data_IF_054540435796
#
_entry.id   IF_054540435796
#
_cell.length_a   1.000
_cell.length_b   1.000
_cell.length_c   1.000
_cell.angle_alpha   90.00
_cell.angle_beta   90.00
_cell.angle_gamma   90.00
#
_symmetry.space_group_name_H-M   'P 1'
#
loop_
_entity.id
_entity.type
_entity.pdbx_description
1 polymer ?
#
# COMPACT_ATOMS: atom_id res chain seq x y z
N UNK A 1 -3.18 -18.64 10.85
CA UNK A 1 -3.46 -19.76 10.41
C UNK A 1 -5.12 -19.28 9.52
N UNK A 2 -6.04 -19.09 8.31
CA UNK A 2 -7.68 -19.70 8.92
C UNK A 2 -8.06 -20.59 9.32
N UNK A 3 -9.26 -20.73 9.16
CA UNK A 3 -10.23 -21.87 10.30
C UNK A 3 -9.79 -23.43 9.54
N UNK A 4 -9.43 -23.65 8.17
CA UNK A 4 -8.62 -24.76 7.90
C UNK A 4 -7.23 -25.11 7.63
N UNK A 5 -6.22 -24.15 8.74
CA UNK A 5 -5.12 -24.67 8.52
C UNK A 5 -4.43 -23.78 7.60
N UNK A 6 -4.49 -23.26 6.70
CA UNK A 6 -3.74 -22.71 5.65
C UNK A 6 -3.53 -21.46 5.87
N UNK A 7 -1.85 -21.45 5.45
CA UNK A 7 -1.17 -19.92 5.91
C UNK A 7 -1.72 -18.57 3.93
N UNK A 8 -2.11 -17.91 4.41
CA UNK A 8 -2.65 -16.61 3.77
C UNK A 8 -1.77 -15.68 3.73
N UNK A 9 -0.75 -15.45 2.80
CA UNK A 9 0.30 -14.69 2.61
C UNK A 9 -0.57 -13.30 1.72
N UNK A 10 0.09 -12.61 2.25
CA UNK A 10 -0.40 -11.08 2.29
C UNK A 10 0.77 -10.33 1.21
N UNK A 11 0.83 -9.62 0.36
CA UNK A 11 1.85 -8.42 -0.30
C UNK A 11 1.16 -6.97 -0.28
N UNK A 12 1.74 -6.13 0.59
CA UNK A 12 1.21 -4.56 0.08
C UNK A 12 2.05 -3.59 -0.85
N UNK A 13 1.62 -2.90 -1.49
CA UNK A 13 2.77 -1.66 -2.37
C UNK A 13 2.35 -0.67 -1.43
N UNK A 14 3.44 0.00 -1.55
CA UNK A 14 2.77 1.28 -0.66
C UNK A 14 4.31 2.53 -1.42
N UNK A 15 3.85 3.91 -1.50
CA UNK A 15 4.56 4.68 -1.56
C UNK A 15 4.21 5.50 -0.33
N UNK A 16 5.80 6.49 0.02
CA UNK A 16 5.16 7.37 0.63
C UNK A 16 7.00 8.61 0.44
N UNK A 17 6.21 10.34 0.74
CA UNK A 17 7.19 11.26 0.88
C UNK A 17 7.87 10.93 1.78
N UNK A 18 9.15 10.72 1.13
CA UNK A 18 10.23 11.28 2.03
C UNK A 18 10.32 12.64 2.57
N UNK A 19 10.97 13.07 3.91
CA UNK A 19 11.25 14.69 4.29
C UNK A 19 11.27 15.71 2.98
N UNK A 20 10.68 17.08 3.27
CA UNK A 20 10.90 17.75 2.22
C UNK A 20 9.90 18.01 1.14
N UNK A 21 9.05 17.21 0.91
CA UNK A 21 7.74 17.51 -0.04
C UNK A 21 6.41 17.78 0.79
N UNK A 22 5.86 18.68 0.60
CA UNK A 22 4.45 19.08 1.62
C UNK A 22 3.34 18.60 1.44
N UNK A 23 3.04 17.76 0.13
CA UNK A 23 1.83 16.89 -0.14
C UNK A 23 2.11 16.03 -1.20
N UNK A 24 1.17 15.20 -1.91
CA UNK A 24 0.93 14.65 -3.43
C UNK A 24 0.93 15.28 -3.89
N UNK A 25 0.23 16.47 -4.27
CA UNK A 25 -0.46 17.37 -5.43
C UNK A 25 0.81 17.92 -6.32
N UNK A 26 1.88 17.91 -5.45
CA UNK A 26 3.20 18.71 -5.99
C UNK A 26 3.86 17.84 -7.23
N UNK A 27 3.96 16.43 -6.96
CA UNK A 27 4.49 15.30 -7.15
C UNK A 27 4.46 14.77 -8.53
N UNK A 28 2.74 15.05 -8.96
CA UNK A 28 2.45 14.25 -9.86
C UNK A 28 2.53 13.09 -10.37
N UNK A 29 2.54 12.27 -9.56
CA UNK A 29 3.23 10.81 -8.90
C UNK A 29 2.40 10.07 -9.48
N UNK A 30 2.59 9.07 -10.46
CA UNK A 30 1.90 7.79 -10.88
C UNK A 30 2.52 6.71 -10.50
N UNK A 31 1.44 5.77 -10.17
CA UNK A 31 2.49 4.52 -10.07
C UNK A 31 1.17 3.01 -10.92
N UNK A 32 1.53 2.71 -11.85
CA UNK A 32 1.03 1.73 -11.97
C UNK A 32 1.94 0.07 -12.43
N UNK A 33 0.66 -0.73 -11.90
CA UNK A 33 1.58 -2.22 -11.18
C UNK A 33 0.28 -3.26 -12.59
N UNK A 34 1.46 -3.37 -13.23
CA UNK A 34 1.38 -5.29 -14.12
C UNK A 34 1.41 -5.89 -13.57
N UNK A 35 -0.19 -7.02 -13.68
CA UNK A 35 -0.24 -8.24 -13.20
C UNK A 35 -0.22 -9.37 -14.48
N UNK A 36 0.25 -9.76 -14.82
CA UNK A 36 0.04 -10.83 -15.97
C UNK A 36 -1.73 -10.92 -16.06
N UNK A 37 -2.27 -11.17 -17.12
CA UNK A 37 -3.62 -11.85 -17.68
C UNK A 37 -4.65 -10.87 -16.94
N UNK A 38 -4.05 -9.66 -16.02
CA UNK A 38 -5.12 -8.71 -15.85
C UNK A 38 -5.04 -7.04 -16.31
N UNK A 39 -5.76 -6.38 -16.00
CA UNK A 39 -6.02 -5.24 -16.05
C UNK A 39 -4.51 -3.87 -15.48
N UNK A 40 -4.07 -3.46 -16.15
CA UNK A 40 -3.17 -2.71 -15.24
C UNK A 40 -3.90 -1.89 -14.01
N UNK A 41 -3.35 -1.64 -13.04
CA UNK A 41 -3.57 -1.06 -11.53
C UNK A 41 -3.00 0.39 -11.51
N UNK A 42 -3.75 1.49 -12.33
CA UNK A 42 -2.97 3.02 -12.78
C UNK A 42 -3.32 3.83 -10.66
N UNK A 43 -2.96 4.42 -9.96
CA UNK A 43 -2.94 4.77 -8.68
C UNK A 43 -2.15 6.64 -9.37
N UNK A 44 -2.95 7.71 -9.27
CA UNK A 44 -2.42 8.83 -9.62
C UNK A 44 -2.36 9.41 -8.21
N UNK A 45 -1.00 9.91 -7.53
CA UNK A 45 -0.86 10.66 -6.05
C UNK A 45 -1.45 12.37 -5.96
N UNK A 46 -2.50 12.19 -6.18
CA UNK A 46 -3.53 13.07 -6.29
C UNK A 46 -3.85 13.96 -4.77
N UNK A 47 -4.42 12.48 -4.01
CA UNK A 47 -5.51 12.88 -3.11
C UNK A 47 -4.89 12.73 -1.68
N UNK A 48 -3.65 12.71 -1.57
CA UNK A 48 -2.90 13.24 -0.17
C UNK A 48 -2.35 14.48 0.71
N UNK A 49 -3.91 15.01 0.87
CA UNK A 49 -4.05 16.70 0.66
C UNK A 49 -4.11 16.10 2.83
N UNK A 50 -3.60 17.36 3.48
CA UNK A 50 -3.50 17.49 4.99
C UNK A 50 -2.77 16.42 5.59
N UNK A 51 -1.69 16.25 5.43
CA UNK A 51 -0.41 15.36 6.17
C UNK A 51 -0.97 13.94 5.92
N UNK A 52 -1.06 13.08 5.04
CA UNK A 52 -1.39 11.71 4.83
C UNK A 52 -0.49 11.43 3.78
N UNK A 53 1.20 11.46 4.17
CA UNK A 53 2.91 10.84 3.36
C UNK A 53 2.63 9.74 2.33
N UNK A 54 1.19 8.70 3.11
CA UNK A 54 1.41 7.65 2.62
C UNK A 54 0.34 7.09 2.12
N UNK A 55 0.33 6.35 0.85
CA UNK A 55 -0.60 5.77 0.05
C UNK A 55 0.13 4.24 0.18
N UNK A 56 -1.25 3.34 0.14
CA UNK A 56 -1.48 2.26 -0.12
C UNK A 56 -1.74 2.06 -1.49
N UNK A 57 -1.30 1.37 -2.72
CA UNK A 57 -1.45 0.99 -3.76
C UNK A 57 -2.36 -0.05 -4.02
N UNK A 58 -1.86 -1.10 -3.84
CA UNK A 58 -2.45 -2.72 -4.18
C UNK A 58 -2.11 -3.41 -2.83
N UNK A 59 -2.90 -4.57 -2.74
CA UNK A 59 -2.94 -5.43 -2.35
C UNK A 59 -2.72 -7.23 -3.32
N UNK A 60 -2.10 -8.09 -3.19
CA UNK A 60 -1.75 -9.75 -3.31
C UNK A 60 -2.07 -10.40 -2.21
N UNK A 61 -3.29 -10.64 -2.68
CA UNK A 61 -3.72 -12.04 -1.63
C UNK A 61 -3.27 -13.69 -2.09
N UNK A 62 -2.88 -14.70 -1.55
CA UNK A 62 -2.71 -15.56 -2.29
C UNK A 62 -3.78 -16.30 -1.38
N UNK A 63 -4.79 -16.92 -1.74
CA UNK A 63 -6.02 -17.52 -1.15
C UNK A 63 -6.15 -18.75 -2.44
N UNK A 64 -4.86 -19.94 -1.36
CA UNK A 64 -5.23 -21.29 -2.23
C UNK A 64 -3.98 -21.87 -3.42
N UNK A 65 -2.81 -20.61 -3.79
CA UNK A 65 -2.45 -21.13 -4.87
C UNK A 65 -2.93 -19.45 -6.24
N UNK A 66 -4.01 -19.37 -6.01
CA UNK A 66 -4.84 -18.42 -6.60
C UNK A 66 -4.49 -17.11 -5.76
N UNK A 67 -3.95 -16.01 -7.08
CA UNK A 67 -3.76 -14.80 -6.51
C UNK A 67 -4.53 -13.98 -6.94
N UNK A 68 -5.02 -13.11 -5.74
CA UNK A 68 -6.30 -11.98 -5.64
C UNK A 68 -5.41 -10.79 -5.82
N UNK A 69 -5.96 -9.79 -6.66
CA UNK A 69 -5.57 -8.46 -6.75
C UNK A 69 -6.41 -7.17 -6.31
N UNK A 70 -6.20 -6.34 -5.39
CA UNK A 70 -7.16 -5.56 -4.60
C UNK A 70 -6.43 -4.28 -4.98
N UNK A 71 -7.20 -3.28 -5.52
CA UNK A 71 -6.91 -2.27 -5.41
C UNK A 71 -7.22 -0.86 -4.50
N UNK A 72 -6.20 -0.72 -3.60
CA UNK A 72 -6.74 0.03 -2.24
C UNK A 72 -6.95 1.48 -2.79
N UNK A 73 -5.40 1.96 -3.09
CA UNK A 73 -5.52 3.82 -3.33
C UNK A 73 -5.92 4.80 -2.20
N UNK A 74 -5.52 4.08 -0.84
CA UNK A 74 -5.72 4.89 0.44
C UNK A 74 -4.46 5.56 0.79
N UNK A 75 -4.82 6.88 1.57
CA UNK A 75 -4.09 7.52 2.46
C UNK A 75 -3.90 7.42 3.70
N UNK A 76 -2.34 7.48 4.71
CA UNK A 76 -2.58 7.53 5.93
C UNK A 76 -1.18 7.96 6.34
N UNK A 77 -1.17 8.44 7.52
CA UNK A 77 -0.43 9.53 7.97
C UNK A 77 1.24 8.82 8.20
N UNK A 78 1.16 7.99 8.34
CA UNK A 78 2.30 7.10 8.19
C UNK A 78 2.37 5.23 8.19
N UNK A 79 3.74 4.76 8.11
CA UNK A 79 3.52 2.96 8.40
C UNK A 79 2.60 2.53 9.12
N UNK A 80 2.86 3.39 10.70
CA UNK A 80 2.14 2.36 11.83
C UNK A 80 0.95 2.32 11.42
N UNK A 81 0.01 3.72 11.19
CA UNK A 81 -0.84 3.81 10.83
C UNK A 81 -1.97 2.82 9.44
N UNK A 82 -1.49 2.44 8.76
CA UNK A 82 -1.34 1.64 7.47
C UNK A 82 -1.16 0.02 7.55
N UNK A 83 -0.58 0.17 8.95
CA UNK A 83 -0.38 -1.68 9.10
C UNK A 83 -1.62 -1.68 9.94
N UNK A 84 -1.84 -0.99 10.69
CA UNK A 84 -2.97 -1.29 11.40
C UNK A 84 -4.15 -1.40 11.14
N UNK A 85 -4.35 -0.43 9.63
CA UNK A 85 -5.63 -0.90 9.07
C UNK A 85 -5.60 -1.78 8.41
N UNK A 86 -4.29 -2.84 7.82
CA UNK A 86 -4.42 -4.10 7.15
C UNK A 86 -4.00 -5.52 8.25
N UNK A 87 -3.55 -5.02 9.37
CA UNK A 87 -2.79 -5.97 10.11
C UNK A 87 -1.55 -7.08 9.70
N UNK A 88 -0.45 -6.09 9.32
CA UNK A 88 1.03 -7.23 9.98
C UNK A 88 1.15 -7.25 11.05
N UNK A 89 1.22 -5.98 11.75
CA UNK A 89 1.41 -6.09 13.04
C UNK A 89 2.74 -5.84 13.17
N UNK A 90 3.93 -5.03 12.26
CA UNK A 90 4.97 -4.60 12.47
C UNK A 90 5.65 -3.50 13.61
N UNK A 91 6.57 -3.99 14.20
CA UNK A 91 6.62 -2.71 15.06
C UNK A 91 7.83 -1.78 14.30
N UNK A 92 7.28 -0.07 13.74
CA UNK A 92 7.69 0.38 12.92
C UNK A 92 8.48 1.41 14.11
N UNK A 93 9.39 1.56 13.72
CA UNK A 93 10.49 2.57 14.39
C UNK A 93 10.85 3.94 13.30
N UNK A 94 10.90 5.37 13.15
CA UNK A 94 11.54 6.04 12.62
C UNK A 94 12.78 5.57 12.22
N UNK A 95 13.26 5.70 10.88
CA UNK A 95 14.66 5.92 10.01
C UNK A 95 15.00 7.12 9.70
N UNK A 96 16.51 7.16 9.70
CA UNK A 96 16.66 8.85 9.06
C UNK A 96 17.85 8.23 7.92
N UNK A 97 17.94 8.85 6.87
CA UNK A 97 18.59 8.71 5.93
C UNK A 97 20.20 9.78 5.92
#
# INVERSE_FOLDING_TARGET
MDVNGKISSKCLFFTFIYEGVPNWSKTDGVVTIHVPEQPPIETRLTDGNNGRAMCAIARLINENGSIKVERLNEFFKGHRDMDNAYGWGFRWTAGSK
#
